data_IF_699299456194
#
_entry.id   IF_699299456194
#
_cell.length_a   1.000
_cell.length_b   1.000
_cell.length_c   1.000
_cell.angle_alpha   90.00
_cell.angle_beta   90.00
_cell.angle_gamma   90.00
#
_symmetry.space_group_name_H-M   'P 1'
#
loop_
_entity.id
_entity.type
_entity.pdbx_description
1 polymer ?
#
# COMPACT_ATOMS: atom_id res chain seq x y z
N UNK A 1 5.74 4.05 6.29
CA UNK A 1 6.99 4.03 6.27
C UNK A 1 7.71 5.54 6.90
N UNK A 2 9.58 5.30 7.17
CA UNK A 2 10.22 5.70 8.08
C UNK A 2 11.54 5.27 7.98
N UNK A 3 12.78 6.70 8.03
CA UNK A 3 13.85 6.28 8.09
C UNK A 3 14.20 6.41 8.96
N UNK A 4 14.97 5.69 9.76
CA UNK A 4 15.32 6.10 10.93
C UNK A 4 17.01 5.22 11.74
N UNK A 5 17.94 5.93 12.26
CA UNK A 5 19.38 5.35 12.67
C UNK A 5 19.76 4.75 11.38
N UNK A 6 19.95 5.62 10.23
CA UNK A 6 19.97 5.05 8.94
C UNK A 6 19.67 3.74 8.34
N UNK A 7 18.47 3.33 8.55
CA UNK A 7 17.59 2.36 8.06
C UNK A 7 16.53 2.96 7.71
N UNK A 8 15.79 1.90 6.33
CA UNK A 8 14.43 2.32 6.21
C UNK A 8 13.38 1.13 7.15
N UNK A 9 12.37 1.77 7.40
CA UNK A 9 11.98 1.11 8.83
C UNK A 9 10.30 1.19 7.81
N UNK A 10 9.05 0.03 8.28
CA UNK A 10 7.79 0.10 7.92
C UNK A 10 7.24 -0.93 9.40
N UNK A 11 6.18 -0.20 9.41
CA UNK A 11 4.99 -0.51 10.34
C UNK A 11 3.45 -0.86 9.79
N UNK A 12 2.96 -1.82 10.28
CA UNK A 12 1.73 -2.39 9.80
C UNK A 12 0.29 -1.49 10.79
N UNK A 13 0.54 -1.40 11.61
CA UNK A 13 -0.52 -0.75 13.21
C UNK A 13 0.38 0.24 13.46
N UNK A 14 1.62 1.09 13.22
CA UNK A 14 1.84 2.15 13.02
C UNK A 14 2.32 2.36 14.66
N UNK A 15 2.57 1.40 15.47
CA UNK A 15 3.37 1.35 16.57
C UNK A 15 4.78 0.59 16.18
N UNK A 16 4.80 -0.46 16.14
CA UNK A 16 5.62 -1.41 15.38
C UNK A 16 6.32 -1.23 14.39
N UNK A 17 7.76 -0.93 14.66
CA UNK A 17 8.32 -0.92 13.36
C UNK A 17 9.70 -1.59 13.17
N UNK A 18 9.44 -2.23 11.68
CA UNK A 18 10.51 -3.10 11.63
C UNK A 18 11.37 -2.89 10.27
N UNK A 19 12.17 -3.04 10.13
CA UNK A 19 13.38 -2.82 8.95
C UNK A 19 13.29 -3.42 7.65
N UNK A 20 13.18 -2.57 6.87
CA UNK A 20 12.24 -2.74 5.32
C UNK A 20 12.53 -4.37 4.81
N UNK A 21 13.60 -4.49 4.97
CA UNK A 21 14.48 -5.91 4.50
C UNK A 21 13.43 -7.20 5.22
N UNK A 22 13.13 -6.87 6.34
CA UNK A 22 12.35 -7.94 6.90
C UNK A 22 10.66 -8.04 6.28
N UNK A 23 10.21 -7.20 5.68
CA UNK A 23 9.12 -7.05 5.17
C UNK A 23 8.68 -8.09 4.02
N UNK A 24 7.23 -8.76 4.64
CA UNK A 24 6.32 -10.08 4.08
C UNK A 24 5.82 -9.13 2.70
N UNK A 25 5.41 -10.24 2.02
CA UNK A 25 4.08 -10.10 1.00
C UNK A 25 3.06 -10.21 1.89
N UNK A 26 2.38 -10.42 3.16
CA UNK A 26 1.71 -10.54 3.88
C UNK A 26 1.78 -9.00 4.23
N UNK A 27 2.70 -8.35 4.96
CA UNK A 27 2.76 -7.30 5.15
C UNK A 27 2.60 -6.14 4.21
N UNK A 28 3.17 -5.93 2.76
CA UNK A 28 2.66 -5.57 1.44
C UNK A 28 1.45 -5.13 1.57
N UNK A 29 0.43 -6.37 1.69
CA UNK A 29 -0.71 -6.33 1.14
C UNK A 29 -1.57 -5.43 2.70
N UNK A 30 -1.40 -5.63 3.97
CA UNK A 30 -1.77 -4.95 4.76
C UNK A 30 -1.56 -3.39 4.95
N UNK A 31 -0.17 -3.28 4.05
CA UNK A 31 0.00 -1.87 3.66
C UNK A 31 -0.50 -0.92 2.39
N UNK A 32 -0.92 -2.00 1.74
CA UNK A 32 -2.02 -1.39 0.89
C UNK A 32 -3.44 -1.28 0.81
N UNK A 33 -3.99 -2.25 1.88
CA UNK A 33 -5.56 -1.88 2.12
C UNK A 33 -5.55 -1.28 2.80
N UNK A 34 -4.49 -0.81 3.75
CA UNK A 34 -4.72 0.34 4.85
C UNK A 34 -4.42 1.93 3.68
N UNK A 35 -3.79 2.12 2.82
CA UNK A 35 -3.70 2.74 1.95
C UNK A 35 -4.81 3.15 1.40
N UNK A 36 -5.57 2.13 0.48
CA UNK A 36 -6.52 1.96 -0.11
C UNK A 36 -8.00 2.54 0.54
N UNK A 37 -7.70 2.46 1.88
CA UNK A 37 -9.11 2.56 3.05
C UNK A 37 -9.16 4.34 3.22
N UNK A 38 -10.30 5.19 2.69
CA UNK A 38 -10.43 6.56 2.83
C UNK A 38 -10.47 6.64 4.12
N UNK A 39 -10.79 6.24 5.38
CA UNK A 39 -10.59 6.28 6.66
C UNK A 39 -8.79 6.56 7.65
N UNK A 40 -8.28 6.26 6.53
CA UNK A 40 -6.85 5.86 7.13
C UNK A 40 -5.85 6.92 6.17
N UNK A 41 -4.57 7.27 7.12
CA UNK A 41 -3.83 7.67 6.43
C UNK A 41 -2.55 7.38 6.79
N UNK A 42 -1.85 7.27 5.58
CA UNK A 42 -0.08 6.85 5.43
C UNK A 42 0.90 7.50 5.50
N UNK A 43 1.48 7.57 6.58
CA UNK A 43 2.62 8.28 6.40
C UNK A 43 3.85 7.73 6.20
N UNK A 44 4.74 8.38 4.90
CA UNK A 44 5.75 7.65 4.42
C UNK A 44 7.00 9.00 4.21
N UNK A 45 8.15 8.67 4.99
CA UNK A 45 9.49 9.75 4.92
C UNK A 45 9.68 9.49 3.21
N UNK A 46 9.87 10.58 2.93
CA UNK A 46 10.25 10.61 1.10
C UNK A 46 11.87 9.77 1.42
N UNK A 47 12.22 9.26 0.08
CA UNK A 47 13.46 7.86 -0.30
C UNK A 47 14.13 9.18 -0.48
N UNK A 48 15.30 8.88 0.90
CA UNK A 48 17.02 9.54 0.55
C UNK A 48 18.17 8.72 0.41
N UNK A 49 18.50 8.67 -0.53
CA UNK A 49 19.78 7.84 -0.61
C UNK A 49 20.70 7.66 0.46
N UNK A 50 21.17 9.10 0.95
CA UNK A 50 22.35 9.14 1.85
C UNK A 50 21.51 8.83 3.38
N UNK A 51 20.52 9.09 3.42
CA UNK A 51 19.75 8.35 4.81
C UNK A 51 20.06 7.15 5.38
N UNK A 52 19.67 6.03 3.90
CA UNK A 52 20.03 4.78 4.10
C UNK A 52 21.30 4.02 3.88
N UNK A 53 21.99 3.52 4.87
CA UNK A 53 23.28 3.12 4.41
C UNK A 53 23.42 1.63 3.99
N UNK A 54 22.32 0.77 3.87
CA UNK A 54 22.81 -0.66 3.35
C UNK A 54 21.98 -0.70 1.70
N UNK A 55 22.33 -0.97 0.77
CA UNK A 55 22.22 -0.68 -0.24
C UNK A 55 21.04 -1.29 -0.83
N UNK A 56 20.96 -2.67 -0.04
CA UNK A 56 19.70 -3.96 0.17
C UNK A 56 18.41 -3.00 0.35
N UNK A 57 18.45 -2.50 1.22
CA UNK A 57 17.63 -1.50 1.99
C UNK A 57 17.02 -1.10 0.81
N UNK A 58 17.98 0.45 0.67
CA UNK A 58 17.90 1.52 -0.46
C UNK A 58 16.46 1.13 -1.70
N UNK A 59 17.41 -0.60 -2.07
CA UNK A 59 16.61 -0.83 -3.67
C UNK A 59 14.68 -1.14 -2.63
N UNK A 60 14.57 -1.91 -1.69
CA UNK A 60 13.47 -2.30 -1.43
C UNK A 60 12.59 -0.91 -0.85
N UNK A 61 13.41 -0.17 -0.15
CA UNK A 61 12.73 1.04 0.20
C UNK A 61 12.33 1.91 -0.81
N UNK A 62 12.65 2.34 -1.77
CA UNK A 62 12.86 3.28 -3.04
C UNK A 62 11.88 2.78 -3.77
N UNK A 63 11.89 1.13 -4.34
CA UNK A 63 10.65 0.66 -5.08
C UNK A 63 9.34 0.18 -4.12
N UNK A 64 9.06 0.62 -3.06
CA UNK A 64 8.22 0.45 -2.61
C UNK A 64 7.42 1.45 -2.05
N UNK A 65 7.93 1.86 -1.96
CA UNK A 65 7.67 4.09 -1.68
C UNK A 65 7.27 4.24 -2.85
N UNK A 66 8.08 4.31 -4.06
CA UNK A 66 7.59 4.56 -5.30
C UNK A 66 5.68 4.06 -5.82
N UNK A 67 5.92 3.11 -5.25
CA UNK A 67 4.52 1.83 -5.69
C UNK A 67 3.47 2.33 -4.60
N UNK A 68 3.65 2.72 -3.73
CA UNK A 68 2.97 3.54 -2.31
C UNK A 68 2.28 4.44 -2.86
N UNK A 69 3.35 5.26 -3.17
CA UNK A 69 3.00 7.07 -3.21
C UNK A 69 2.19 7.32 -4.62
N UNK A 70 2.64 6.14 -5.89
CA UNK A 70 1.78 5.92 -6.84
C UNK A 70 0.38 5.42 -6.36
N UNK A 71 0.39 4.48 -5.65
CA UNK A 71 -1.22 3.84 -4.99
C UNK A 71 -2.10 4.86 -4.33
N UNK A 72 -1.10 5.43 -3.77
CA UNK A 72 -1.60 6.57 -2.77
C UNK A 72 -2.44 8.21 -3.37
N UNK A 73 -1.62 8.50 -4.53
CA UNK A 73 -1.97 9.29 -5.42
C UNK A 73 -3.57 8.91 -6.57
N UNK A 74 -2.81 7.64 -6.93
CA UNK A 74 -4.11 7.27 -7.70
C UNK A 74 -5.46 6.51 -6.99
N UNK A 75 -5.39 6.60 -5.50
CA UNK A 75 -6.38 5.82 -4.69
C UNK A 75 -7.42 6.18 -5.72
N UNK A 76 -8.22 7.20 -5.69
CA UNK A 76 -8.97 7.54 -6.06
C UNK A 76 -9.61 7.87 -7.36
N UNK A 77 -8.72 7.07 -8.27
CA UNK A 77 -9.00 6.29 -9.54
C UNK A 77 -8.96 4.75 -8.90
N UNK A 78 -8.11 4.45 -7.98
CA UNK A 78 -8.50 2.80 -8.17
C UNK A 78 -9.82 2.67 -7.42
N UNK A 79 -9.99 2.59 -6.08
CA UNK A 79 -11.31 3.04 -5.79
C UNK A 79 -12.49 3.05 -6.72
N UNK A 80 -12.12 4.13 -7.51
CA UNK A 80 -13.90 4.09 -8.65
C UNK A 80 -13.58 2.99 -9.78
N UNK A 81 -12.67 2.01 -10.28
CA UNK A 81 -12.46 1.33 -10.76
C UNK A 81 -12.81 0.00 -10.38
N UNK A 82 -12.04 -0.19 -8.95
CA UNK A 82 -12.96 -1.50 -7.92
C UNK A 82 -14.79 -1.41 -8.30
N UNK A 83 -15.35 0.16 -7.54
CA UNK A 83 -16.38 0.41 -6.97
C UNK A 83 -17.30 -0.19 -8.99
N UNK A 84 -16.33 0.48 -9.76
CA UNK A 84 -17.22 -0.49 -11.25
C UNK A 84 -17.00 -1.51 -11.43
N UNK A 85 -16.23 -2.15 -11.12
CA UNK A 85 -15.90 -3.48 -11.15
C UNK A 85 -16.71 -4.59 -10.14
N UNK A 86 -16.66 -4.08 -9.48
CA UNK A 86 -18.21 -4.32 -8.22
C UNK A 86 -19.61 -4.35 -8.37
N UNK A 87 -19.74 -3.69 -8.92
CA UNK A 87 -20.97 -2.61 -9.32
C UNK A 87 -21.77 -3.73 -10.36
N UNK A 88 -21.05 -3.66 -11.80
CA UNK A 88 -20.82 -4.28 -12.91
C UNK A 88 -21.03 -6.30 -12.69
N UNK A 89 -20.10 -6.60 -11.64
CA UNK A 89 -20.50 -7.90 -11.43
C UNK A 89 -21.45 -8.20 -10.40
N UNK A 90 -21.90 -7.53 -9.36
CA UNK A 90 -23.01 -7.49 -8.42
C UNK A 90 -24.26 -7.12 -9.20
N UNK A 91 -24.04 -6.36 -10.71
CA UNK A 91 -25.47 -6.45 -11.55
C UNK A 91 -25.87 -7.38 -12.21
N UNK A 92 -24.54 -7.90 -12.83
CA UNK A 92 -24.69 -9.87 -13.39
C UNK A 92 -25.41 -10.65 -12.40
N UNK A 93 -24.79 -10.68 -11.22
CA UNK A 93 -25.76 -11.83 -10.59
C UNK A 93 -27.22 -11.73 -9.89
N UNK A 94 -27.58 -10.00 -10.11
CA UNK A 94 -28.80 -9.82 -9.85
C UNK A 94 -30.10 -10.38 -11.55
N UNK A 95 -29.29 -10.18 -12.32
CA UNK A 95 -29.58 -10.57 -13.61
C UNK A 95 -29.76 -12.14 -13.64
N UNK A 96 -29.26 -12.84 -13.43
CA UNK A 96 -29.08 -14.08 -13.23
C UNK A 96 -29.82 -14.99 -12.30
N UNK A 97 -30.53 -13.94 -11.51
CA UNK A 97 -31.68 -14.53 -10.22
C UNK A 97 -32.91 -14.26 -10.55
N UNK A 98 -33.22 -13.65 -11.65
CA UNK A 98 -34.91 -13.23 -11.67
C UNK A 98 -35.28 -14.10 -12.87
N UNK A 99 -34.95 -15.09 -12.91
CA UNK A 99 -35.56 -16.06 -13.99
C UNK A 99 -36.21 -17.26 -13.34
N UNK A 100 -36.99 -17.08 -12.29
CA UNK A 100 -37.75 -18.38 -11.79
C UNK A 100 -39.03 -17.59 -11.07
#
# INVERSE_FOLDING_TARGET
MKINDSKGQFSVDGTSFKPVDEMKKEDILSIIDTILDPNQEVEMDEYDANLILNPAQKIIYDGLYTKFIELQNNKAQFNSEINELYDDELESYKQEGSEE
#
